data_IF_270669448089
#
_entry.id   IF_270669448089
#
_cell.length_a   1.000
_cell.length_b   1.000
_cell.length_c   1.000
_cell.angle_alpha   90.00
_cell.angle_beta   90.00
_cell.angle_gamma   90.00
#
_symmetry.space_group_name_H-M   'P 1'
#
loop_
_entity.id
_entity.type
_entity.pdbx_description
1 polymer ?
#
# COMPACT_ATOMS: atom_id res chain seq x y z
N UNK A 1 0.49 11.42 7.59
CA UNK A 1 1.95 10.59 7.08
C UNK A 1 1.04 9.04 6.88
N UNK A 2 1.46 9.12 5.91
CA UNK A 2 1.44 7.59 5.02
C UNK A 2 2.22 6.34 5.20
N UNK A 3 1.57 5.63 6.10
CA UNK A 3 2.74 3.87 6.68
C UNK A 3 2.52 3.46 6.00
N UNK A 4 1.26 3.16 5.16
CA UNK A 4 1.44 1.79 4.27
C UNK A 4 2.08 2.53 3.15
N UNK A 5 2.72 3.92 2.36
CA UNK A 5 3.36 4.21 1.35
C UNK A 5 4.55 3.59 2.08
N UNK A 6 5.64 3.94 2.79
CA UNK A 6 6.47 3.79 3.67
C UNK A 6 6.86 2.16 3.98
N UNK A 7 5.80 1.46 4.01
CA UNK A 7 6.23 0.08 4.06
C UNK A 7 6.19 -0.61 2.86
N UNK A 8 5.21 0.03 1.58
CA UNK A 8 5.66 -0.61 0.55
C UNK A 8 6.71 0.00 -0.61
N UNK A 9 7.51 0.90 0.03
CA UNK A 9 8.47 1.59 -0.57
C UNK A 9 9.64 0.68 -0.62
N UNK A 10 9.80 -0.51 -0.23
CA UNK A 10 10.93 -1.60 -0.04
C UNK A 10 10.32 -2.59 -1.81
N UNK A 11 9.35 -1.95 -2.25
CA UNK A 11 9.57 -2.84 -3.85
C UNK A 11 8.70 -3.92 -3.64
N UNK A 12 8.81 -4.62 -2.54
CA UNK A 12 7.84 -6.14 -2.12
C UNK A 12 6.71 -6.01 -1.68
N UNK A 13 6.28 -7.35 -2.28
CA UNK A 13 5.04 -7.72 -2.05
C UNK A 13 4.24 -7.83 -0.76
N UNK A 14 2.99 -6.85 -0.20
CA UNK A 14 3.11 -7.30 1.38
C UNK A 14 1.39 -7.78 0.96
N UNK A 15 1.24 -8.84 1.85
CA UNK A 15 -0.09 -9.21 1.87
C UNK A 15 -1.01 -8.18 2.91
N UNK A 16 -2.32 -8.25 2.68
CA UNK A 16 -3.49 -7.36 2.99
C UNK A 16 -3.28 -7.71 4.81
N UNK A 17 -2.67 -9.18 4.87
CA UNK A 17 -2.96 -9.73 6.68
C UNK A 17 -1.63 -9.19 6.97
N UNK A 18 -0.77 -8.82 6.13
CA UNK A 18 0.79 -8.33 6.53
C UNK A 18 0.74 -6.95 6.98
N UNK A 19 -0.04 -6.07 6.25
CA UNK A 19 0.18 -4.69 6.48
C UNK A 19 -0.60 -4.63 7.23
N UNK A 20 -2.07 -5.40 7.70
CA UNK A 20 -2.92 -5.05 9.03
C UNK A 20 -2.24 -4.98 10.16
N UNK A 21 -1.40 -5.99 10.29
CA UNK A 21 -0.54 -6.52 11.62
C UNK A 21 0.74 -5.69 11.69
N UNK A 22 1.38 -5.50 10.59
CA UNK A 22 2.22 -4.04 11.00
C UNK A 22 2.18 -3.05 11.23
N UNK A 23 0.62 -2.27 10.67
CA UNK A 23 0.22 -0.99 11.15
C UNK A 23 -0.56 -1.35 12.57
N UNK A 24 -1.28 -2.43 12.84
CA UNK A 24 -2.19 -2.34 13.60
C UNK A 24 -3.77 -1.94 13.27
N UNK A 25 -4.08 -1.82 11.54
CA UNK A 25 -5.11 -1.44 11.26
C UNK A 25 -6.03 -2.42 10.89
N UNK A 26 -7.18 -2.29 10.46
CA UNK A 26 -8.41 -2.89 9.64
C UNK A 26 -7.94 -2.88 8.22
N UNK A 27 -8.19 -4.34 8.00
CA UNK A 27 -8.44 -4.16 6.20
C UNK A 27 -9.01 -3.37 5.52
N UNK A 28 -10.22 -2.96 5.85
CA UNK A 28 -10.92 -1.79 5.30
C UNK A 28 -9.78 -0.54 5.15
N UNK A 29 -9.33 -0.38 6.14
CA UNK A 29 -8.33 0.56 6.41
C UNK A 29 -7.51 0.89 5.66
N UNK A 30 -6.62 -0.06 5.58
CA UNK A 30 -5.91 -0.33 4.30
C UNK A 30 -6.31 -0.28 3.08
N UNK A 31 -7.61 -0.94 2.67
CA UNK A 31 -8.28 -0.26 1.21
C UNK A 31 -8.47 0.85 1.07
N UNK A 32 -8.55 1.72 2.32
CA UNK A 32 -8.83 3.27 2.46
C UNK A 32 -7.21 4.10 1.61
N UNK A 33 -6.64 3.52 2.34
CA UNK A 33 -5.02 3.99 2.66
C UNK A 33 -4.96 3.82 0.58
N UNK A 34 -5.20 2.52 0.38
CA UNK A 34 -4.55 2.44 -1.39
C UNK A 34 -5.16 3.29 -1.95
N UNK A 35 -6.60 3.33 -1.52
CA UNK A 35 -7.32 4.23 -2.71
C UNK A 35 -6.30 5.78 -2.37
N UNK A 36 -6.34 6.18 -1.50
CA UNK A 36 -5.46 7.41 -1.45
C UNK A 36 -4.69 7.77 -2.33
N UNK A 37 -3.18 6.21 -1.96
CA UNK A 37 -2.02 6.47 -2.48
C UNK A 37 -2.26 6.73 -3.95
N UNK A 38 -3.29 6.18 -4.53
CA UNK A 38 -3.68 6.06 -5.53
C UNK A 38 -3.82 7.46 -6.24
N UNK A 39 -4.86 8.16 -5.71
CA UNK A 39 -5.59 9.54 -6.22
C UNK A 39 -4.10 9.96 -6.41
N UNK A 40 -2.94 10.02 -5.27
CA UNK A 40 -1.87 10.91 -4.84
C UNK A 40 -0.81 10.54 -6.19
N UNK A 41 -1.30 9.88 -6.73
CA UNK A 41 -0.19 9.51 -8.06
C UNK A 41 0.63 8.63 -8.14
N UNK A 42 0.59 7.56 -6.66
CA UNK A 42 0.95 5.87 -6.41
C UNK A 42 0.89 5.14 -7.49
N UNK A 43 1.51 4.40 -8.30
CA UNK A 43 0.77 2.97 -9.15
C UNK A 43 1.21 1.50 -7.97
N UNK A 44 -0.12 1.16 -7.40
CA UNK A 44 -0.17 -0.11 -6.70
C UNK A 44 -0.74 -0.77 -7.38
N UNK A 45 -0.24 -1.94 -7.29
CA UNK A 45 -0.74 -3.31 -7.77
C UNK A 45 -0.70 -4.56 -6.74
N UNK A 46 -2.27 -4.40 -7.13
CA UNK A 46 -2.89 -5.60 -6.33
C UNK A 46 -2.94 -7.20 -7.07
N UNK A 47 -2.41 -8.23 -6.19
CA UNK A 47 -2.06 -8.93 -6.65
C UNK A 47 -2.58 -10.45 -5.92
N UNK A 48 -3.40 -11.02 -6.77
CA UNK A 48 -4.46 -12.20 -5.87
C UNK A 48 -3.70 -13.50 -5.16
N UNK A 49 -3.35 -13.41 -4.04
CA UNK A 49 -3.38 -14.86 -2.69
C UNK A 49 -1.83 -13.72 -2.90
N UNK A 50 -1.10 -12.65 -2.98
CA UNK A 50 -0.10 -12.36 -2.73
C UNK A 50 -0.54 -10.75 -1.92
N UNK A 51 -1.11 -10.26 -2.59
CA UNK A 51 -1.24 -8.59 -1.56
C UNK A 51 -1.06 -7.21 -2.46
N UNK A 52 -0.46 -6.69 -1.89
CA UNK A 52 -0.32 -5.41 -2.96
C UNK A 52 1.27 -4.78 -3.20
N UNK A 53 1.78 -4.54 -4.45
CA UNK A 53 3.00 -4.09 -4.08
C UNK A 53 3.26 -2.75 -4.91
N UNK A 54 3.70 -1.72 -4.27
CA UNK A 54 4.14 -0.24 -4.92
C UNK A 54 5.04 -0.41 -6.58
N UNK A 55 4.50 -0.29 -7.62
CA UNK A 55 5.26 -0.30 -8.45
C UNK A 55 5.67 1.18 -9.08
N UNK A 56 5.35 1.99 -8.66
CA UNK A 56 5.68 3.56 -8.50
C UNK A 56 5.39 4.39 -7.50
N UNK A 57 6.28 5.09 -7.09
CA UNK A 57 5.78 6.02 -5.95
C UNK A 57 5.24 7.30 -6.62
N UNK A 58 4.49 7.76 -5.53
CA UNK A 58 4.32 9.45 -6.07
C UNK A 58 5.08 10.07 -6.66
N UNK A 59 4.41 10.78 -7.93
CA UNK A 59 5.47 11.54 -8.69
C UNK A 59 5.21 13.37 -8.57
N UNK A 60 6.15 13.31 -7.29
CA UNK A 60 6.45 14.87 -7.12
C UNK A 60 7.27 15.83 -7.70
N UNK A 61 6.69 16.44 -7.86
CA UNK A 61 7.31 17.63 -9.08
C UNK A 61 7.78 18.81 -8.29
#
# INVERSE_FOLDING_TARGET
>A
MERVLSLLLDGKCHSGEAISRELGVTRAMIWKHIARLKEAGCLIEALPGQGYRLVRPPDFM
#
